data_IF_949097818199
#
_entry.id   IF_949097818199
#
_cell.length_a   1.000
_cell.length_b   1.000
_cell.length_c   1.000
_cell.angle_alpha   90.00
_cell.angle_beta   90.00
_cell.angle_gamma   90.00
#
_symmetry.space_group_name_H-M   'P 1'
#
loop_
_entity.id
_entity.type
_entity.pdbx_description
1 polymer ?
#
# COMPACT_ATOMS: atom_id res chain seq x y z
N UNK A 1 7.71 0.12 19.79
CA UNK A 1 6.97 -0.58 19.53
C UNK A 1 7.10 -1.82 19.66
N UNK A 2 7.21 -2.72 18.50
CA UNK A 2 7.23 -4.22 18.59
C UNK A 2 8.13 -4.36 19.11
N UNK A 3 9.41 -4.20 19.39
CA UNK A 3 10.54 -4.64 20.47
C UNK A 3 9.82 -5.05 21.72
N UNK A 4 8.83 -4.42 22.20
CA UNK A 4 8.55 -4.62 23.76
C UNK A 4 7.60 -6.01 23.78
N UNK A 5 7.25 -6.36 22.27
CA UNK A 5 6.37 -7.73 22.16
C UNK A 5 7.05 -9.02 22.89
N UNK A 6 6.89 -10.07 23.39
CA UNK A 6 7.63 -11.24 24.09
C UNK A 6 7.87 -11.72 22.28
N UNK A 7 8.61 -12.62 22.28
CA UNK A 7 9.24 -13.88 21.20
C UNK A 7 8.15 -14.54 20.96
N UNK A 8 8.09 -14.64 20.01
CA UNK A 8 6.20 -15.67 19.63
C UNK A 8 7.41 -17.23 19.34
N UNK A 9 6.81 -18.00 19.99
CA UNK A 9 7.29 -19.19 19.86
C UNK A 9 5.92 -20.63 19.31
N UNK A 10 4.85 -19.65 18.97
CA UNK A 10 3.86 -20.94 18.13
C UNK A 10 4.35 -21.01 16.83
N UNK A 11 4.62 -22.28 16.34
CA UNK A 11 5.22 -22.87 15.32
C UNK A 11 3.94 -22.40 13.87
N UNK A 12 2.84 -22.19 13.98
CA UNK A 12 1.80 -22.03 13.52
C UNK A 12 2.19 -20.49 13.07
N UNK A 13 2.49 -19.49 13.31
CA UNK A 13 2.99 -17.99 13.00
C UNK A 13 3.70 -18.22 12.08
N UNK A 14 3.20 -18.08 10.54
CA UNK A 14 4.75 -17.88 9.85
C UNK A 14 5.04 -16.78 9.36
N UNK A 15 3.75 -15.70 9.30
CA UNK A 15 4.42 -14.17 9.28
C UNK A 15 4.08 -13.58 10.07
N UNK A 16 4.88 -12.99 10.84
CA UNK A 16 4.85 -11.59 12.06
C UNK A 16 5.63 -10.81 11.80
N UNK A 17 5.69 -10.15 13.09
CA UNK A 17 6.56 -8.38 13.14
C UNK A 17 7.79 -8.38 12.66
N UNK A 18 8.43 -9.51 12.67
CA UNK A 18 9.96 -9.55 12.33
C UNK A 18 10.66 -9.41 11.03
N UNK A 19 9.59 -9.79 10.01
CA UNK A 19 9.82 -9.85 9.09
C UNK A 19 9.15 -8.46 8.59
N UNK A 20 8.42 -7.02 8.57
CA UNK A 20 7.70 -6.13 8.37
C UNK A 20 7.31 -6.86 7.28
N UNK A 21 6.68 -7.97 7.27
CA UNK A 21 5.38 -7.91 6.14
C UNK A 21 4.03 -7.61 6.56
N UNK A 22 3.38 -7.55 5.08
CA UNK A 22 2.30 -6.21 5.08
C UNK A 22 0.96 -6.65 6.31
N UNK A 23 0.99 -8.37 6.08
CA UNK A 23 0.26 -8.77 7.32
C UNK A 23 0.53 -10.15 8.19
N UNK A 24 0.18 -10.24 9.44
CA UNK A 24 0.36 -11.64 10.21
C UNK A 24 -0.30 -13.00 8.86
N UNK A 25 0.41 -13.69 9.21
CA UNK A 25 0.43 -15.12 8.33
C UNK A 25 -0.22 -16.48 9.63
N UNK A 26 -1.18 -16.69 9.76
CA UNK A 26 -1.29 -17.86 10.91
C UNK A 26 -1.35 -19.29 10.03
N UNK A 27 -0.88 -20.48 10.20
CA UNK A 27 -1.36 -21.98 9.88
C UNK A 27 -2.48 -22.15 10.47
N UNK A 28 -3.41 -22.88 9.53
CA UNK A 28 -4.79 -23.24 10.09
C UNK A 28 -4.93 -24.85 10.03
N UNK A 29 -4.06 -25.30 9.05
CA UNK A 29 -4.14 -26.75 8.75
C UNK A 29 -2.89 -27.07 7.83
N UNK A 30 -2.85 -28.06 7.11
CA UNK A 30 -1.54 -28.61 6.44
C UNK A 30 -1.94 -27.30 4.96
N UNK A 31 -2.33 -27.39 4.50
CA UNK A 31 -3.11 -26.65 3.16
C UNK A 31 -3.58 -25.28 3.37
N UNK A 32 -4.10 -24.90 4.53
CA UNK A 32 -4.67 -23.52 4.89
C UNK A 32 -3.78 -22.97 5.72
N UNK A 33 -3.42 -21.21 5.49
CA UNK A 33 -3.20 -20.59 6.22
C UNK A 33 -4.37 -19.40 6.51
N UNK A 34 -4.41 -18.42 7.44
CA UNK A 34 -5.40 -17.22 7.40
C UNK A 34 -3.96 -15.99 7.24
N UNK A 35 -4.79 -14.96 6.62
CA UNK A 35 -3.74 -13.49 6.44
C UNK A 35 -4.43 -12.50 7.36
N UNK A 36 -3.96 -12.38 8.22
CA UNK A 36 -4.83 -11.08 9.05
C UNK A 36 -3.87 -9.76 9.32
N UNK A 37 -4.87 -8.49 8.74
CA UNK A 37 -4.29 -7.30 8.85
C UNK A 37 -5.52 -6.21 9.30
N UNK A 38 -4.72 -5.11 9.84
CA UNK A 38 -5.62 -3.94 10.44
C UNK A 38 -5.30 -2.49 10.10
N UNK A 39 -5.94 -1.83 9.50
CA UNK A 39 -5.48 -0.53 9.27
C UNK A 39 -6.63 0.33 8.83
N UNK A 40 -6.25 1.46 9.91
CA UNK A 40 -7.53 2.17 9.76
C UNK A 40 -6.76 3.79 9.62
N UNK A 41 -7.15 4.90 9.43
CA UNK A 41 -6.69 6.67 9.51
C UNK A 41 -7.67 7.78 9.29
N UNK A 42 -7.28 8.32 9.42
CA UNK A 42 -8.21 9.91 9.51
C UNK A 42 -8.52 10.56 7.88
N UNK A 43 -9.35 10.99 7.62
CA UNK A 43 -10.01 11.32 7.13
C UNK A 43 -8.79 12.16 5.99
N UNK A 44 -8.64 11.90 4.30
CA UNK A 44 -7.78 12.44 3.38
C UNK A 44 -8.34 12.61 2.09
N UNK A 45 -9.52 13.00 2.54
CA UNK A 45 -10.60 13.44 0.96
C UNK A 45 -11.55 14.08 1.66
N UNK A 46 -12.62 14.66 1.61
CA UNK A 46 -13.48 15.85 1.86
C UNK A 46 -14.65 14.41 1.46
N UNK A 47 -14.79 14.16 0.38
CA UNK A 47 -16.20 13.16 0.70
C UNK A 47 -16.56 11.75 1.29
N UNK A 48 -17.25 11.79 1.79
CA UNK A 48 -17.01 10.66 3.17
C UNK A 48 -17.40 9.60 2.31
N UNK A 49 -17.48 9.48 1.06
CA UNK A 49 -17.79 7.65 0.68
C UNK A 49 -16.85 7.30 -0.01
N UNK A 50 -16.41 8.52 -0.84
CA UNK A 50 -15.31 8.47 -0.85
C UNK A 50 -13.70 7.71 -0.13
N UNK A 51 -13.66 8.68 1.10
CA UNK A 51 -13.00 8.33 2.18
C UNK A 51 -12.81 6.79 2.87
N UNK A 52 -14.33 6.25 2.44
CA UNK A 52 -14.63 5.34 3.03
C UNK A 52 -14.18 3.89 2.29
N UNK A 53 -14.61 4.70 0.79
CA UNK A 53 -13.93 3.76 -0.66
C UNK A 53 -12.32 3.23 -0.26
N UNK A 54 -11.78 4.47 0.19
CA UNK A 54 -10.05 4.15 0.01
C UNK A 54 -10.06 3.78 1.42
N UNK A 55 -10.36 3.27 2.40
CA UNK A 55 -10.01 2.78 3.53
C UNK A 55 -10.08 1.55 3.56
N UNK A 56 -11.26 1.10 2.62
CA UNK A 56 -11.55 -0.23 2.67
C UNK A 56 -10.50 -0.99 1.31
N UNK A 57 -10.23 -0.15 0.51
CA UNK A 57 -9.15 -0.61 -0.51
C UNK A 57 -7.72 -0.76 0.00
N UNK A 58 -7.19 0.47 0.67
CA UNK A 58 -6.65 -0.03 1.67
C UNK A 58 -6.22 -0.93 2.08
N UNK A 59 -7.21 -1.32 3.41
CA UNK A 59 -7.10 -2.45 4.66
C UNK A 59 -7.00 -4.02 3.76
N UNK A 60 -7.68 -3.90 1.92
CA UNK A 60 -7.88 -5.56 1.65
C UNK A 60 -6.21 -5.00 0.63
N UNK A 61 -5.71 -4.41 0.63
CA UNK A 61 -4.34 -3.96 -0.01
C UNK A 61 -3.75 -5.22 0.21
N UNK A 62 -3.24 -5.25 2.06
CA UNK A 62 -1.87 -5.73 2.51
C UNK A 62 -2.43 -7.68 2.23
N UNK A 63 -3.37 -7.64 2.42
CA UNK A 63 -4.20 -9.16 2.12
C UNK A 63 -3.43 -9.50 0.46
N UNK A 64 -4.34 -8.57 -0.31
CA UNK A 64 -3.56 -8.89 -1.73
C UNK A 64 -1.94 -8.97 -2.01
N UNK A 65 -1.26 -8.02 -1.55
CA UNK A 65 0.42 -7.62 -1.42
C UNK A 65 0.53 -9.27 -0.90
N UNK A 66 0.37 -10.15 0.34
CA UNK A 66 0.71 -11.49 0.64
C UNK A 66 0.00 -12.28 -0.08
N UNK A 67 -0.62 -12.27 -1.50
CA UNK A 67 -1.18 -13.61 -2.38
C UNK A 67 -1.81 -14.36 -2.16
N UNK A 68 -2.66 -13.10 -1.04
CA UNK A 68 -3.98 -13.91 -0.76
C UNK A 68 -5.54 -13.27 -0.59
N UNK A 69 -6.26 -14.50 -0.57
CA UNK A 69 -7.74 -14.06 -0.91
C UNK A 69 -8.60 -13.43 0.38
N UNK A 70 -8.97 -12.40 0.13
CA UNK A 70 -9.79 -12.07 1.62
C UNK A 70 -10.81 -12.77 1.59
N UNK A 71 -11.71 -12.92 2.78
CA UNK A 71 -12.95 -13.89 3.31
C UNK A 71 -13.81 -12.98 3.57
N UNK A 72 -13.88 -12.50 4.52
CA UNK A 72 -14.43 -10.91 5.11
C UNK A 72 -13.64 -9.80 5.51
N UNK A 73 -14.05 -8.56 6.26
CA UNK A 73 -13.94 -7.91 7.43
C UNK A 73 -14.73 -7.33 8.59
N UNK A 74 -13.88 -6.89 9.56
CA UNK A 74 -14.45 -6.33 10.55
C UNK A 74 -14.21 -4.50 10.49
N UNK A 75 -14.84 -3.95 10.36
CA UNK A 75 -14.87 -2.25 10.38
C UNK A 75 -14.56 -1.95 11.76
N UNK A 76 -13.41 -0.88 11.49
CA UNK A 76 -13.24 0.43 12.71
C UNK A 76 -13.54 1.10 13.16
N UNK A 77 -14.26 1.93 13.88
CA UNK A 77 -14.69 3.31 13.83
C UNK A 77 -14.34 4.04 14.91
N UNK A 78 -13.92 5.17 15.08
CA UNK A 78 -13.72 6.11 15.43
C UNK A 78 -14.51 7.60 15.04
N UNK A 79 -15.46 8.27 15.78
CA UNK A 79 -16.17 8.97 15.73
C UNK A 79 -16.33 10.11 16.57
N UNK A 80 -16.91 11.87 15.96
CA UNK A 80 -17.31 12.34 17.39
C UNK A 80 -19.03 12.08 17.10
N UNK A 81 -19.44 11.70 18.80
CA UNK A 81 -20.81 11.39 18.66
C UNK A 81 -22.03 12.68 18.68
N UNK A 82 -21.28 13.56 18.77
CA UNK A 82 -21.79 14.96 18.07
C UNK A 82 -21.93 15.17 17.11
N UNK A 83 -21.81 14.28 15.87
CA UNK A 83 -21.42 14.34 14.55
C UNK A 83 -22.62 13.51 13.63
N UNK A 84 -22.88 12.27 14.69
CA UNK A 84 -23.44 11.09 14.29
C UNK A 84 -24.85 11.44 13.26
N UNK A 85 -25.31 12.65 13.79
CA UNK A 85 -26.67 12.83 13.22
C UNK A 85 -26.51 13.77 11.48
N UNK A 86 -25.57 13.69 11.44
CA UNK A 86 -25.04 14.45 10.50
C UNK A 86 -25.00 13.34 8.65
N UNK A 87 -25.04 12.01 9.57
CA UNK A 87 -25.20 11.21 8.04
C UNK A 87 -23.85 11.38 7.28
N UNK A 88 -23.16 11.55 8.11
CA UNK A 88 -20.99 11.32 7.62
C UNK A 88 -21.15 9.72 7.79
N UNK A 89 -21.35 9.40 9.06
CA UNK A 89 -20.49 8.34 9.47
C UNK A 89 -21.35 6.60 8.10
N UNK A 90 -22.61 7.36 8.02
CA UNK A 90 -23.69 6.41 7.21
C UNK A 90 -22.78 6.49 5.98
N UNK A 91 -22.45 7.56 5.38
CA UNK A 91 -21.92 7.82 3.93
C UNK A 91 -20.52 6.79 4.31
N UNK A 92 -19.41 7.21 4.76
CA UNK A 92 -18.04 6.38 5.61
C UNK A 92 -18.62 5.08 5.20
N UNK A 93 -19.62 4.49 6.12
CA UNK A 93 -19.64 2.65 6.20
C UNK A 93 -19.98 2.56 4.71
N UNK A 94 -21.03 2.98 4.19
CA UNK A 94 -21.69 3.33 2.91
C UNK A 94 -20.54 2.82 1.76
N UNK A 95 -19.50 3.95 1.62
CA UNK A 95 -18.41 4.14 0.81
C UNK A 95 -17.60 2.46 0.94
N UNK A 96 -17.03 2.34 2.05
CA UNK A 96 -16.54 1.43 2.52
C UNK A 96 -16.97 -0.16 2.02
N UNK A 97 -18.55 -0.44 2.49
CA UNK A 97 -19.19 -1.59 2.04
C UNK A 97 -19.31 -1.65 0.90
N UNK A 98 -18.82 -0.91 0.18
CA UNK A 98 -19.58 -0.57 -1.46
C UNK A 98 -18.06 -1.62 -2.03
N UNK A 99 -16.54 -0.78 -1.49
CA UNK A 99 -15.90 -1.03 -2.11
C UNK A 99 -15.64 -3.02 -2.00
N UNK A 100 -16.13 -3.47 -0.43
CA UNK A 100 -16.07 -4.84 0.13
C UNK A 100 -16.34 -5.46 -0.40
N UNK A 101 -18.06 -5.32 -0.97
CA UNK A 101 -18.62 -6.07 -2.22
C UNK A 101 -17.94 -6.36 -3.53
N UNK A 102 -17.29 -4.80 -4.18
CA UNK A 102 -16.60 -5.30 -5.06
C UNK A 102 -15.55 -5.92 -4.92
N UNK A 103 -14.71 -6.58 -3.82
CA UNK A 103 -13.80 -7.17 -3.12
C UNK A 103 -14.30 -8.74 -3.13
N UNK A 104 -15.54 -8.66 -3.21
CA UNK A 104 -16.40 -10.13 -3.05
C UNK A 104 -16.69 -10.66 -1.77
N UNK A 105 -16.36 -9.68 -0.53
CA UNK A 105 -16.65 -10.22 0.79
C UNK A 105 -17.42 -9.10 1.66
N UNK A 106 -17.62 -9.55 2.42
CA UNK A 106 -18.86 -9.20 3.31
C UNK A 106 -18.49 -8.34 4.65
N UNK A 107 -18.78 -7.20 4.95
CA UNK A 107 -18.36 -6.57 6.27
C UNK A 107 -19.37 -7.86 7.51
N UNK A 108 -18.46 -7.90 8.36
CA UNK A 108 -19.49 -9.18 9.29
C UNK A 108 -19.70 -8.95 10.45
N UNK A 109 -19.14 -7.47 10.96
CA UNK A 109 -19.12 -6.48 12.29
C UNK A 109 -18.03 -5.74 12.69
N UNK A 110 -17.92 -5.43 13.40
CA UNK A 110 -16.80 -4.30 13.78
C UNK A 110 -17.05 -3.92 14.98
N UNK A 111 -16.41 -2.53 15.53
CA UNK A 111 -16.44 -1.98 16.82
C UNK A 111 -16.43 -0.30 16.93
N UNK A 112 -17.04 0.64 17.18
CA UNK A 112 -16.76 1.81 17.36
C UNK A 112 -16.94 2.49 18.58
N UNK A 113 -16.08 3.75 18.47
CA UNK A 113 -15.65 4.32 19.91
C UNK A 113 -15.80 5.87 19.82
N UNK A 114 -16.03 6.81 20.41
CA UNK A 114 -16.45 7.65 20.57
C UNK A 114 -15.18 8.74 20.52
N UNK A 115 -15.05 9.61 19.71
CA UNK A 115 -13.30 10.07 19.65
C UNK A 115 -13.34 11.43 18.66
N UNK A 116 -12.99 12.61 19.07
CA UNK A 116 -13.23 13.78 18.87
C UNK A 116 -12.37 14.00 17.08
N UNK A 117 -11.56 12.92 16.54
CA UNK A 117 -10.84 13.17 15.94
C UNK A 117 -11.34 11.96 14.66
N UNK A 118 -12.51 11.80 13.62
CA UNK A 118 -12.82 10.70 12.97
C UNK A 118 -11.69 10.09 12.52
N UNK A 119 -11.73 8.71 12.80
CA UNK A 119 -10.80 7.43 12.04
C UNK A 119 -11.80 6.41 11.62
N UNK A 120 -11.16 5.41 10.64
CA UNK A 120 -12.39 5.05 9.77
C UNK A 120 -10.93 3.68 9.25
N UNK A 121 -11.71 2.74 8.86
CA UNK A 121 -10.77 1.58 8.21
C UNK A 121 -11.36 -0.31 8.97
N UNK A 122 -10.22 -0.63 8.74
CA UNK A 122 -10.89 -2.58 8.84
C UNK A 122 -9.95 -3.46 9.37
N UNK A 123 -10.02 -4.04 10.10
CA UNK A 123 -9.67 -5.37 9.76
C UNK A 123 -9.91 -6.23 8.79
N UNK A 124 -8.94 -7.11 8.12
CA UNK A 124 -9.12 -8.13 7.05
C UNK A 124 -8.73 -9.31 7.27
N UNK A 125 -9.38 -10.27 6.76
CA UNK A 125 -9.57 -11.34 7.11
C UNK A 125 -9.27 -12.60 5.93
N UNK A 126 -7.91 -12.89 5.26
CA UNK A 126 -7.78 -13.69 3.92
C UNK A 126 -7.19 -15.34 4.41
N UNK A 127 -7.15 -15.86 3.16
CA UNK A 127 -6.47 -17.37 3.32
C UNK A 127 -5.36 -16.87 1.49
N UNK A 128 -4.49 -17.99 2.37
CA UNK A 128 -3.24 -18.57 1.31
C UNK A 128 -3.06 -19.88 1.59
N UNK A 129 -2.76 -20.55 1.07
CA UNK A 129 -2.00 -21.91 0.95
C UNK A 129 -0.48 -21.59 1.30
N UNK A 130 -0.18 -22.52 2.76
CA UNK A 130 1.45 -21.98 3.32
C UNK A 130 2.09 -21.42 2.41
N UNK A 131 2.58 -22.78 1.29
CA UNK A 131 3.45 -22.63 0.37
C UNK A 131 3.49 -21.88 -0.66
N UNK A 132 2.06 -20.71 -0.69
CA UNK A 132 2.11 -19.80 -1.31
C UNK A 132 2.38 -18.29 -1.53
N UNK A 133 2.81 -17.72 0.46
CA UNK A 133 2.61 -16.97 0.44
C UNK A 133 3.60 -15.96 0.00
N UNK A 134 2.99 -14.77 -0.35
CA UNK A 134 4.16 -13.85 -0.52
C UNK A 134 4.43 -13.11 -0.11
N UNK A 135 5.59 -12.51 0.54
CA UNK A 135 6.32 -11.78 1.51
C UNK A 135 7.50 -11.17 0.94
N UNK A 136 7.97 -10.35 1.58
CA UNK A 136 9.09 -9.32 1.46
C UNK A 136 10.54 -9.95 1.78
N UNK A 137 11.04 -11.30 1.51
CA UNK A 137 11.97 -11.77 2.04
C UNK A 137 12.54 -13.02 0.50
N UNK A 138 11.61 -12.76 -0.58
CA UNK A 138 11.73 -14.00 -1.67
C UNK A 138 12.03 -13.56 -2.80
N UNK A 139 12.40 -11.88 -3.18
CA UNK A 139 13.44 -11.45 -3.88
C UNK A 139 14.79 -11.67 -4.46
N UNK A 140 14.54 -11.82 -5.78
CA UNK A 140 16.21 -12.65 -5.94
C UNK A 140 17.44 -11.43 -6.65
N UNK A 141 17.97 -11.61 -6.77
CA UNK A 141 19.18 -10.80 -7.77
C UNK A 141 18.92 -10.81 -8.78
N UNK A 142 18.44 -9.86 -9.74
CA UNK A 142 18.25 -9.55 -11.30
C UNK A 142 16.87 -9.72 -11.17
N UNK A 143 15.80 -10.07 -10.10
CA UNK A 143 14.19 -9.64 -10.62
C UNK A 143 14.09 -8.17 -10.45
N UNK A 144 12.64 -8.60 -11.92
CA UNK A 144 12.25 -6.78 -12.30
C UNK A 144 11.83 -6.08 -11.12
N UNK A 145 11.77 -5.26 -10.56
CA UNK A 145 10.57 -4.16 -10.12
C UNK A 145 9.51 -3.81 -10.76
N UNK A 146 8.71 -4.05 -10.39
CA UNK A 146 7.02 -3.31 -11.08
C UNK A 146 6.61 -2.43 -9.93
N UNK A 147 5.88 -1.02 -10.23
CA UNK A 147 5.16 -0.35 -9.45
C UNK A 147 3.84 -0.75 -10.14
N UNK A 148 2.36 -1.09 -9.88
CA UNK A 148 1.05 -1.27 -10.03
C UNK A 148 0.08 -0.13 -9.93
N UNK A 149 0.59 0.81 -9.10
CA UNK A 149 -0.04 2.19 -8.98
C UNK A 149 0.45 3.77 -9.29
N UNK A 150 0.26 4.58 -9.79
CA UNK A 150 1.74 6.20 -9.85
C UNK A 150 1.23 6.58 -7.92
N UNK A 151 2.43 7.04 -8.06
CA UNK A 151 2.82 7.96 -6.86
C UNK A 151 2.07 9.12 -6.40
N UNK A 152 2.30 9.88 -5.22
CA UNK A 152 1.94 10.98 -5.03
C UNK A 152 0.39 11.36 -4.23
N UNK A 153 -0.16 10.68 -3.63
CA UNK A 153 -1.06 10.56 -2.71
C UNK A 153 -0.83 11.38 -1.46
N UNK A 154 0.14 11.26 -0.74
CA UNK A 154 0.19 12.40 -0.10
C UNK A 154 0.63 13.67 -0.36
N UNK A 155 1.14 13.63 -1.32
CA UNK A 155 0.96 15.25 -1.27
C UNK A 155 -0.18 15.89 -1.87
N UNK A 156 -0.78 15.08 -2.61
CA UNK A 156 -2.17 15.79 -3.30
C UNK A 156 -3.29 15.33 -1.94
N UNK A 157 -2.93 14.26 -1.01
CA UNK A 157 -3.93 14.26 0.22
C UNK A 157 -3.66 15.92 1.26
N UNK A 158 -2.56 16.41 1.05
CA UNK A 158 -1.77 17.50 2.10
C UNK A 158 -2.39 19.03 0.84
N UNK A 159 -2.46 18.43 -0.31
CA UNK A 159 -3.39 19.92 -1.07
C UNK A 159 -4.30 20.15 -1.06
N UNK A 160 -5.24 18.97 -1.29
CA UNK A 160 -6.91 18.85 -0.34
C UNK A 160 -7.09 20.03 0.69
N UNK A 161 -6.47 18.84 1.82
CA UNK A 161 -6.57 19.63 2.93
C UNK A 161 -6.20 21.32 3.15
N UNK A 162 -5.49 21.49 2.74
CA UNK A 162 -5.30 23.29 2.07
C UNK A 162 -6.04 24.07 1.25
N UNK A 163 -6.97 23.45 0.53
CA UNK A 163 -7.64 24.16 -0.61
C UNK A 163 -6.53 24.36 -2.12
N UNK A 164 -5.98 23.35 -2.08
CA UNK A 164 -5.00 24.09 -2.96
C UNK A 164 -4.63 22.30 -4.43
N UNK A 165 -5.71 21.71 -4.26
CA UNK A 165 -5.69 20.45 -5.01
C UNK A 165 -6.18 20.82 -6.20
N UNK A 166 -5.64 20.87 -7.66
CA UNK A 166 -6.55 20.79 -8.67
C UNK A 166 -7.82 19.96 -8.84
N UNK A 167 -8.91 20.30 -8.80
CA UNK A 167 -10.28 19.43 -9.35
C UNK A 167 -9.84 18.01 -9.91
N UNK A 168 -9.31 18.07 -11.27
CA UNK A 168 -8.62 17.15 -11.95
C UNK A 168 -7.93 16.12 -11.21
N UNK A 169 -6.63 16.20 -10.51
CA UNK A 169 -5.79 15.95 -9.84
C UNK A 169 -6.53 14.77 -8.67
N UNK A 170 -7.29 15.66 -7.59
CA UNK A 170 -7.97 14.98 -6.53
C UNK A 170 -8.97 13.93 -7.46
N UNK A 171 -10.14 14.29 -8.60
CA UNK A 171 -10.70 12.83 -8.86
C UNK A 171 -9.49 11.76 -9.30
N UNK A 172 -8.66 12.25 -9.92
CA UNK A 172 -7.50 11.23 -9.98
C UNK A 172 -7.30 10.21 -8.92
N UNK A 173 -6.08 10.92 -8.13
CA UNK A 173 -5.98 10.52 -6.65
C UNK A 173 -6.27 9.81 -5.80
N UNK A 174 -8.24 10.27 -6.10
CA UNK A 174 -9.37 9.37 -5.43
C UNK A 174 -9.49 7.85 -6.21
N UNK A 175 -9.36 7.90 -7.62
CA UNK A 175 -9.42 6.89 -8.33
C UNK A 175 -8.59 5.80 -8.32
N UNK A 176 -7.28 6.54 -7.90
CA UNK A 176 -6.07 5.48 -7.82
C UNK A 176 -6.01 4.69 -6.29
N UNK A 177 -6.39 5.76 -5.25
CA UNK A 177 -6.24 5.39 -3.80
C UNK A 177 -7.66 4.18 -3.75
N UNK A 178 -8.95 4.15 -4.51
CA UNK A 178 -9.80 3.55 -3.86
C UNK A 178 -9.47 2.63 -5.16
N UNK A 179 -9.08 2.01 -5.85
CA UNK A 179 -8.77 1.33 -7.22
C UNK A 179 -8.27 -0.22 -6.26
N UNK A 180 -8.64 -1.19 -5.98
CA UNK A 180 -8.45 -2.62 -5.54
C UNK A 180 -7.02 -3.05 -6.39
N UNK A 181 -6.09 -3.67 -5.38
CA UNK A 181 -4.84 -4.04 -5.91
C UNK A 181 -4.98 -5.70 -6.20
N UNK A 182 -6.57 -6.02 -6.33
CA UNK A 182 -7.17 -7.49 -6.95
C UNK A 182 -6.37 -8.00 -7.86
N UNK A 183 -6.65 -7.11 -9.07
CA UNK A 183 -6.23 -7.68 -10.68
C UNK A 183 -4.30 -7.87 -10.56
N UNK A 184 -3.97 -6.88 -9.79
CA UNK A 184 -2.00 -6.82 -9.88
C UNK A 184 -2.26 -8.33 -8.81
N UNK A 185 -2.60 -8.76 -7.73
CA UNK A 185 -2.04 -9.64 -6.68
C UNK A 185 -2.34 -11.12 -8.19
N UNK A 186 -3.54 -11.01 -8.44
CA UNK A 186 -3.91 -12.16 -9.22
C UNK A 186 -2.88 -12.16 -10.41
N UNK A 187 -2.46 -11.78 -10.99
CA UNK A 187 -1.48 -11.75 -12.12
C UNK A 187 0.16 -11.86 -11.43
N UNK A 188 0.43 -11.47 -10.30
CA UNK A 188 1.25 -11.89 -9.62
C UNK A 188 2.03 -12.90 -9.34
N UNK A 189 0.43 -13.19 -8.40
CA UNK A 189 0.57 -14.74 -7.98
C UNK A 189 0.54 -15.63 -9.66
N UNK A 190 -0.49 -15.35 -10.47
CA UNK A 190 -0.13 -16.81 -12.01
C UNK A 190 0.88 -16.12 -12.57
N UNK A 191 1.77 -15.09 -12.63
CA UNK A 191 3.28 -15.13 -13.14
C UNK A 191 4.28 -15.77 -12.51
N UNK A 192 4.17 -15.94 -10.95
CA UNK A 192 5.11 -16.71 -10.56
C UNK A 192 5.99 -15.77 -10.04
N UNK A 193 5.40 -14.57 -8.76
CA UNK A 193 6.80 -12.88 -8.46
C UNK A 193 7.22 -13.81 -7.10
N UNK A 194 7.91 -13.24 -6.93
CA UNK A 194 8.96 -13.60 -6.02
C UNK A 194 8.99 -13.21 -4.44
N UNK A 195 8.62 -11.72 -4.43
CA UNK A 195 8.47 -10.84 -3.69
C UNK A 195 7.40 -9.95 -3.84
N UNK A 196 6.49 -9.27 -2.55
CA UNK A 196 5.71 -8.21 -3.34
C UNK A 196 5.54 -7.16 -1.67
N UNK A 197 4.78 -6.36 -1.88
CA UNK A 197 4.06 -5.83 -0.62
C UNK A 197 3.86 -4.38 -1.38
N UNK A 198 2.48 -3.95 -0.82
CA UNK A 198 1.83 -2.68 -1.34
C UNK A 198 2.35 -1.40 -0.92
N UNK A 199 2.34 -0.03 -1.75
CA UNK A 199 3.33 1.05 -1.51
C UNK A 199 2.16 2.35 -0.46
N UNK A 200 3.10 2.03 0.70
CA UNK A 200 1.79 3.18 1.60
C UNK A 200 2.49 3.93 2.36
N UNK A 201 2.50 4.24 3.89
CA UNK A 201 3.05 5.32 4.73
C UNK A 201 4.62 5.85 4.67
N UNK A 202 5.15 4.33 4.19
CA UNK A 202 6.69 4.60 4.51
C UNK A 202 7.00 5.32 2.96
N UNK A 203 6.44 5.43 1.60
CA UNK A 203 6.91 5.79 0.81
C UNK A 203 7.30 4.89 -0.45
N UNK A 204 7.56 4.80 -1.10
CA UNK A 204 8.90 3.87 -2.16
C UNK A 204 9.35 3.59 -1.71
N UNK A 205 10.78 4.48 -1.43
CA UNK A 205 11.68 4.05 -0.71
C UNK A 205 11.46 3.05 0.51
N UNK A 206 10.26 3.64 1.48
CA UNK A 206 10.80 2.68 2.84
C UNK A 206 9.94 1.28 3.03
N UNK A 207 9.15 1.09 1.62
CA UNK A 207 8.81 -0.33 1.04
C UNK A 207 10.10 -1.48 0.49
N UNK A 208 10.69 -0.29 -0.49
CA UNK A 208 12.29 -1.19 -1.03
C UNK A 208 12.79 -1.70 0.21
N UNK A 209 13.24 -1.00 0.66
CA UNK A 209 14.03 -0.83 2.21
C UNK A 209 13.72 -2.30 3.15
N UNK A 210 12.81 -2.37 2.68
CA UNK A 210 11.45 -3.80 3.41
C UNK A 210 11.94 -4.91 2.56
N UNK A 211 12.31 -4.81 1.13
CA UNK A 211 12.23 -6.24 0.20
C UNK A 211 14.15 -6.82 0.67
N UNK A 212 14.12 -7.70 0.86
CA UNK A 212 15.36 -8.43 0.61
C UNK A 212 16.18 -8.24 -1.03
N UNK A 213 17.89 -8.31 -0.68
CA UNK A 213 18.73 -8.15 -2.08
C UNK A 213 18.77 -6.50 -2.18
N UNK A 214 18.09 -5.42 -1.74
CA UNK A 214 18.36 -4.01 -2.09
C UNK A 214 17.98 -4.03 -3.60
N UNK A 215 17.65 -2.42 -4.26
CA UNK A 215 17.25 -2.43 -5.25
C UNK A 215 17.86 -1.32 -6.02
N UNK A 216 18.39 -1.48 -7.19
CA UNK A 216 18.42 -0.50 -8.19
C UNK A 216 17.61 0.01 -9.16
N UNK A 217 16.88 1.59 -8.67
CA UNK A 217 15.70 2.11 -10.04
C UNK A 217 15.66 3.00 -10.12
N UNK A 218 15.59 3.63 -11.22
CA UNK A 218 15.26 4.59 -12.11
C UNK A 218 14.07 5.73 -11.59
N UNK A 219 14.52 6.62 -11.39
CA UNK A 219 13.36 7.68 -11.30
C UNK A 219 12.44 7.62 -12.13
N UNK A 220 12.93 8.53 -13.15
CA UNK A 220 12.36 8.65 -14.46
C UNK A 220 11.30 7.30 -14.97
N UNK A 221 11.43 6.31 -14.29
CA UNK A 221 10.58 5.14 -14.68
C UNK A 221 9.55 4.77 -13.61
N UNK A 222 9.66 6.27 -12.73
CA UNK A 222 8.33 5.34 -11.11
C UNK A 222 7.33 6.48 -11.91
N UNK A 223 6.25 6.17 -12.13
CA UNK A 223 4.98 7.12 -12.46
C UNK A 223 4.34 7.42 -11.23
N UNK A 224 4.16 8.64 -11.51
CA UNK A 224 3.75 9.87 -10.98
C UNK A 224 2.28 10.42 -11.33
N UNK A 225 1.25 10.67 -10.39
CA UNK A 225 0.10 11.52 -10.83
C UNK A 225 0.46 12.89 -11.78
N UNK A 226 -0.21 13.07 -12.91
CA UNK A 226 0.00 14.49 -13.72
C UNK A 226 -0.06 15.24 -12.52
N UNK A 227 0.71 16.37 -12.30
CA UNK A 227 0.47 17.78 -11.12
C UNK A 227 1.09 17.26 -10.25
N UNK A 228 1.94 16.14 -9.85
CA UNK A 228 2.02 15.87 -8.71
C UNK A 228 3.71 16.63 -7.92
N UNK A 229 4.63 17.08 -9.52
CA UNK A 229 5.51 17.37 -9.07
C UNK A 229 5.40 19.21 -9.23
N UNK A 230 4.38 19.57 -9.46
CA UNK A 230 3.65 20.54 -9.31
C UNK A 230 3.88 21.27 -7.77
N UNK A 231 2.78 19.97 -7.23
CA UNK A 231 2.66 20.14 -5.75
C UNK A 231 3.68 20.06 -5.00
N UNK A 232 5.06 19.21 -5.44
CA UNK A 232 6.19 18.71 -4.48
C UNK A 232 6.85 20.30 -4.51
N UNK A 233 7.22 21.02 -6.11
CA UNK A 233 7.29 22.28 -6.03
C UNK A 233 6.90 23.40 -4.79
N UNK A 234 5.72 22.94 -4.79
CA UNK A 234 4.94 24.16 -3.82
C UNK A 234 4.99 23.90 -2.07
N UNK A 235 5.87 22.78 -2.06
CA UNK A 235 6.03 22.09 -0.95
C UNK A 235 5.44 21.67 -0.08
N UNK A 236 4.41 21.02 -0.45
CA UNK A 236 3.17 20.67 -0.09
C UNK A 236 3.47 18.88 0.20
N UNK A 237 4.60 18.59 0.59
CA UNK A 237 4.95 16.91 1.46
C UNK A 237 4.13 17.30 2.74
N UNK A 238 3.27 16.08 3.05
CA UNK A 238 3.00 15.56 4.48
C UNK A 238 4.13 15.29 5.62
N UNK A 239 3.93 15.33 6.90
CA UNK A 239 4.86 15.29 7.77
C UNK A 239 5.50 13.73 7.95
N UNK A 240 4.88 12.99 7.27
CA UNK A 240 4.97 11.55 6.95
C UNK A 240 6.12 11.38 6.15
N UNK A 241 5.92 12.08 4.90
CA UNK A 241 7.38 12.04 3.65
C UNK A 241 8.68 12.71 4.26
N UNK A 242 8.28 13.73 4.85
CA UNK A 242 9.18 14.36 5.49
C UNK A 242 10.18 12.93 6.57
N UNK A 243 9.72 12.76 7.31
CA UNK A 243 9.89 11.74 8.57
C UNK A 243 10.79 10.37 7.79
N UNK A 244 10.33 10.32 6.32
CA UNK A 244 10.67 9.12 5.76
C UNK A 244 11.78 9.34 4.90
N UNK A 245 12.21 10.46 4.34
CA UNK A 245 13.41 11.37 4.28
C UNK A 245 14.63 11.65 4.95
N UNK A 246 14.07 11.52 6.10
CA UNK A 246 15.29 11.92 7.12
C UNK A 246 15.37 10.49 7.60
N UNK A 247 14.70 9.48 7.29
CA UNK A 247 14.82 8.94 7.72
C UNK A 247 16.09 7.46 7.12
N UNK A 248 15.94 7.80 5.78
CA UNK A 248 16.19 7.07 4.37
C UNK A 248 17.28 7.58 4.06
N UNK A 249 17.44 8.89 3.64
CA UNK A 249 18.08 9.49 2.91
C UNK A 249 19.99 9.55 3.40
N UNK A 250 20.55 8.71 4.17
CA UNK A 250 21.94 8.60 4.52
C UNK A 250 21.68 7.09 4.15
N UNK A 251 20.88 6.18 3.69
CA UNK A 251 20.90 4.77 3.58
C UNK A 251 20.89 4.73 2.03
N UNK A 252 20.66 5.77 1.04
CA UNK A 252 20.08 5.31 0.01
C UNK A 252 21.22 6.17 -1.18
N UNK A 253 21.69 5.21 -2.06
CA UNK A 253 22.83 6.03 -3.03
C UNK A 253 22.01 6.87 -4.43
N UNK A 254 21.47 8.43 -4.03
CA UNK A 254 20.50 8.93 -4.76
C UNK A 254 21.32 9.58 -6.57
N UNK A 255 22.85 9.14 -6.58
CA UNK A 255 23.00 9.52 -7.98
C UNK A 255 22.82 10.75 -8.84
N UNK A 256 23.09 12.07 -7.49
CA UNK A 256 22.58 13.23 -8.10
C UNK A 256 20.99 13.76 -8.61
N UNK A 257 20.44 12.68 -7.63
CA UNK A 257 18.74 13.80 -8.02
C UNK A 257 18.82 14.70 -6.50
N UNK A 258 17.97 15.72 -7.09
CA UNK A 258 17.73 16.93 -6.47
C UNK A 258 16.77 16.39 -5.05
N UNK A 259 16.87 17.42 -4.12
CA UNK A 259 16.17 16.80 -2.75
C UNK A 259 14.74 17.33 -3.02
N UNK A 260 13.95 17.97 -3.66
CA UNK A 260 12.73 17.51 -4.21
C UNK A 260 12.62 15.96 -4.89
N UNK A 261 13.46 15.21 -5.76
CA UNK A 261 13.37 14.10 -6.31
C UNK A 261 13.02 12.78 -5.32
N UNK A 262 14.11 12.89 -4.59
CA UNK A 262 14.49 11.90 -3.35
C UNK A 262 12.81 12.14 -2.47
N UNK A 263 12.54 13.56 -2.06
CA UNK A 263 11.39 13.75 -0.59
C UNK A 263 10.23 12.94 -1.78
N UNK A 264 10.23 13.31 -3.44
CA UNK A 264 8.93 12.53 -4.09
C UNK A 264 8.65 11.11 -3.58
N UNK A 265 10.12 10.86 -3.92
CA UNK A 265 10.24 8.78 -3.55
C UNK A 265 10.10 8.65 -2.31
N UNK A 266 10.43 9.30 -1.27
CA UNK A 266 9.44 9.13 0.20
C UNK A 266 8.55 9.84 0.63
N UNK A 267 7.62 10.10 -0.02
CA UNK A 267 6.13 10.53 -0.16
C UNK A 267 5.06 9.26 0.13
N UNK A 268 4.89 9.53 1.53
CA UNK A 268 3.57 8.75 2.21
C UNK A 268 2.49 8.76 1.25
N UNK A 269 2.00 7.11 0.89
CA UNK A 269 1.05 6.64 0.08
C UNK A 269 -0.11 6.18 0.93
N UNK A 270 -1.22 6.36 0.60
CA UNK A 270 -2.72 6.07 0.94
C UNK A 270 -3.09 4.80 -0.02
N UNK A 271 -3.25 3.86 0.36
CA UNK A 271 -3.48 2.77 -0.76
C UNK A 271 -2.84 2.84 -2.10
N UNK A 272 -1.57 2.73 -2.04
CA UNK A 272 -0.81 3.12 -3.46
C UNK A 272 -0.61 1.66 -3.90
N UNK A 273 -0.38 1.12 -5.07
CA UNK A 273 0.12 -0.21 -5.54
C UNK A 273 1.39 -1.01 -5.08
N UNK A 274 0.92 -2.26 -5.62
CA UNK A 274 1.80 -3.20 -5.18
C UNK A 274 3.03 -3.04 -5.91
N UNK A 275 4.25 -3.00 -4.67
CA UNK A 275 5.52 -3.05 -5.69
C UNK A 275 5.99 -5.12 -5.72
N UNK A 276 6.48 -5.32 -6.45
CA UNK A 276 6.34 -6.52 -7.03
C UNK A 276 8.12 -6.38 -7.25
N UNK A 277 8.37 -7.75 -7.15
CA UNK A 277 9.68 -8.19 -8.07
C UNK A 277 9.39 -9.44 -8.49
N UNK A 278 9.82 -9.82 -9.95
CA UNK A 278 9.09 -10.81 -10.70
C UNK A 278 10.71 -11.60 -11.69
N UNK A 279 10.89 -12.66 -11.97
CA UNK A 279 11.85 -13.26 -12.42
C UNK A 279 11.54 -12.45 -13.90
N UNK A 280 12.99 -12.27 -14.66
CA UNK A 280 13.24 -11.59 -15.99
C UNK A 280 12.09 -12.32 -17.00
N UNK A 281 12.37 -13.46 -16.86
CA UNK A 281 11.56 -14.31 -17.59
C UNK A 281 9.85 -14.04 -18.03
N UNK A 282 9.77 -13.74 -16.35
CA UNK A 282 8.19 -14.02 -15.80
C UNK A 282 7.41 -12.45 -16.22
N UNK A 283 8.24 -11.46 -16.56
CA UNK A 283 7.84 -9.99 -16.63
C UNK A 283 6.96 -9.71 -17.68
N UNK A 284 6.74 -10.45 -18.77
CA UNK A 284 6.57 -10.50 -20.52
C UNK A 284 4.97 -10.79 -19.04
N UNK A 285 5.15 -11.98 -19.18
CA UNK A 285 3.61 -12.57 -18.68
C UNK A 285 2.62 -11.51 -17.60
N UNK A 286 3.64 -11.05 -16.77
CA UNK A 286 2.96 -10.36 -15.69
C UNK A 286 2.09 -8.77 -16.34
N UNK A 287 2.82 -7.79 -17.29
CA UNK A 287 2.69 -6.77 -18.19
C UNK A 287 1.17 -7.14 -18.95
N UNK A 288 1.39 -8.37 -19.35
CA UNK A 288 0.25 -9.09 -20.36
C UNK A 288 -0.73 -9.37 -19.69
N UNK A 289 -0.74 -9.29 -18.26
CA UNK A 289 -1.89 -9.85 -17.72
C UNK A 289 -2.33 -8.86 -17.34
N UNK A 290 -2.08 -7.62 -16.74
CA UNK A 290 -2.31 -6.24 -16.67
C UNK A 290 -2.80 -5.20 -18.11
N UNK A 291 -2.40 -5.82 -18.96
CA UNK A 291 -3.02 -5.21 -20.03
C UNK A 291 -3.90 -4.17 -20.17
N UNK A 292 -5.27 -5.20 -19.62
CA UNK A 292 -6.21 -4.07 -19.78
C UNK A 292 -6.72 -3.37 -18.29
N UNK A 293 -6.24 -3.46 -17.12
CA UNK A 293 -5.51 -3.15 -16.24
C UNK A 293 -6.25 -1.27 -16.18
N UNK A 294 -7.08 -0.69 -14.76
CA UNK A 294 -7.16 0.29 -15.26
C UNK A 294 -5.16 1.25 -14.91
N UNK A 295 -4.69 1.03 -14.26
CA UNK A 295 -3.15 1.12 -14.19
C UNK A 295 -2.26 0.33 -14.48
N UNK A 296 -1.44 0.78 -16.08
CA UNK A 296 -0.13 -0.49 -15.97
C UNK A 296 0.69 -0.51 -15.15
N UNK A 297 1.40 -1.87 -14.73
CA UNK A 297 2.65 -1.95 -14.44
C UNK A 297 3.84 -0.76 -14.49
N UNK A 298 4.57 -1.10 -14.04
CA UNK A 298 5.83 0.24 -14.84
C UNK A 298 7.28 -0.89 -13.78
N UNK A 299 7.89 -0.83 -15.15
CA UNK A 299 9.14 -1.39 -14.84
C UNK A 299 10.18 -0.27 -13.90
N UNK A 300 10.54 -0.19 -12.71
CA UNK A 300 11.22 0.90 -11.99
C UNK A 300 12.75 0.64 -11.85
N UNK A 301 12.65 -0.99 -12.10
CA UNK A 301 14.24 -0.86 -11.90
C UNK A 301 14.56 -2.61 -11.36
N UNK A 302 15.44 -3.04 -10.76
CA UNK A 302 15.59 -4.61 -10.31
C UNK A 302 15.67 -4.72 -8.88
N UNK A 303 16.17 -5.88 -8.60
CA UNK A 303 16.99 -6.12 -7.34
C UNK A 303 18.10 -6.54 -7.70
N UNK A 304 18.91 -5.76 -6.39
CA UNK A 304 20.76 -5.47 -7.10
C UNK A 304 21.55 -6.58 -6.42
N UNK A 305 20.90 -7.47 -5.36
CA UNK A 305 21.11 -8.64 -4.56
C UNK A 305 22.51 -7.79 -3.36
N UNK A 306 22.80 -6.51 -3.23
CA UNK A 306 23.81 -5.98 -2.69
C UNK A 306 23.40 -5.85 -1.20
N UNK A 307 21.91 -5.52 -0.85
CA UNK A 307 21.47 -5.24 0.02
C UNK A 307 21.38 -3.49 0.29
N UNK A 308 21.72 -2.51 -0.99
CA UNK A 308 21.61 -1.39 -0.39
C UNK A 308 20.80 -0.77 -1.77
N UNK A 309 20.59 0.29 -1.34
CA UNK A 309 19.27 0.74 -2.62
C UNK A 309 19.79 2.19 -2.84
N UNK A 310 19.85 2.07 -4.60
CA UNK A 310 20.55 2.52 -5.66
C UNK A 310 19.65 3.58 -6.69
N UNK A 311 19.10 4.46 -6.54
CA UNK A 311 18.32 5.64 -7.62
C UNK A 311 18.92 6.52 -8.51
N UNK A 312 18.73 6.12 -9.81
CA UNK A 312 19.16 6.29 -10.79
C UNK A 312 18.71 7.90 -11.26
N UNK A 313 19.30 9.05 -11.57
CA UNK A 313 18.01 10.23 -12.06
C UNK A 313 17.71 9.78 -13.64
#
# INVERSE_FOLDING_TARGET
MLGALPPIVDPNVMVATAGRDDAAVYRIAPDRALVATVDFFTPIVDDPTDFGAIAAANALSDVYAMGARPLFALGITAFPREKLSTGLLERIVGGGAAKMAEAGIAVVGGHSVDDPEPKFGYTVIGEVHPDRVIGNDGAHSGDILFLTKPLGSGLVATAIKRGLCPPALEREAIAVMSQLNRLASEAMIAAGATAATDVTGYGLIGHLANLKGGAEINFHQVPFMAGVRELAELDLFPSGSRRNHAAYRELVDWDGLSELEQMMLCDAQTSGGLLVAMPPEKASSFESALRSAPYKPARIGTIAGSGSIRVRA
#
